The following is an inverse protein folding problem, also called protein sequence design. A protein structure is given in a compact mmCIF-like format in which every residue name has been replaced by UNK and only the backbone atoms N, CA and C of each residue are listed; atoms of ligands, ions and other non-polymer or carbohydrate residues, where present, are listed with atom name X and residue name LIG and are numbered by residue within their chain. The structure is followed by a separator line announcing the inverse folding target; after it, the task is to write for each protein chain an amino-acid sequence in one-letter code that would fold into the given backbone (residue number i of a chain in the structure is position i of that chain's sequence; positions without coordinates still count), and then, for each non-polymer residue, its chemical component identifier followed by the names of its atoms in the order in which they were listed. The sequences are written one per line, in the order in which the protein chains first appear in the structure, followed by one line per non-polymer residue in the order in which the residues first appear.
data_IF_922363573935
#
_entry.id   IF_922363573935
#
_cell.length_a   1.000
_cell.length_b   1.000
_cell.length_c   1.000
_cell.angle_alpha   90.00
_cell.angle_beta   90.00
_cell.angle_gamma   90.00
#
_symmetry.space_group_name_H-M   'P 1'
#
loop_
_entity.id
_entity.type
_entity.pdbx_description
1 polymer ?
#
# COMPACT_ATOMS: atom_id res chain seq x y z
N UNK A 1 -29.79 -14.81 3.02
CA UNK A 1 -28.37 -14.14 3.91
C UNK A 1 -27.76 -13.30 3.19
N UNK A 2 -27.96 -12.03 3.11
CA UNK A 2 -26.58 -11.24 2.51
C UNK A 2 -25.15 -11.42 2.63
N UNK A 3 -24.32 -12.36 2.15
CA UNK A 3 -22.68 -12.20 2.48
C UNK A 3 -22.30 -11.07 2.13
N UNK A 4 -21.25 -11.44 3.09
CA UNK A 4 -20.23 -9.83 3.11
C UNK A 4 -19.98 -9.20 1.46
N UNK A 5 -19.80 -8.07 1.46
CA UNK A 5 -19.15 -7.52 -0.10
C UNK A 5 -18.20 -6.24 0.61
N UNK A 6 -17.37 -6.42 -0.45
CA UNK A 6 -16.38 -5.16 -0.22
C UNK A 6 -15.91 -5.28 -1.88
N UNK A 7 -14.61 -4.35 -1.72
CA UNK A 7 -14.08 -4.14 -3.01
C UNK A 7 -13.07 -5.58 -3.16
N UNK A 8 -12.53 -5.63 -4.62
CA UNK A 8 -11.88 -6.94 -5.27
C UNK A 8 -10.24 -6.55 -4.17
N UNK A 9 -10.06 -7.65 -3.65
CA UNK A 9 -8.94 -7.42 -2.76
C UNK A 9 -7.73 -8.18 -3.85
N UNK A 10 -6.67 -7.69 -3.61
CA UNK A 10 -5.44 -8.32 -4.29
C UNK A 10 -4.35 -9.41 -3.68
N UNK A 11 -4.04 -10.04 -4.39
CA UNK A 11 -2.87 -11.27 -4.21
C UNK A 11 -1.74 -10.50 -4.37
N UNK A 12 -0.73 -10.20 -3.37
CA UNK A 12 0.49 -9.34 -3.44
C UNK A 12 1.90 -10.95 -3.30
N UNK A 13 2.53 -10.93 -4.06
CA UNK A 13 3.64 -11.90 -3.95
C UNK A 13 4.98 -10.96 -4.34
N UNK A 14 6.25 -12.05 -3.74
CA UNK A 14 7.45 -11.14 -3.84
C UNK A 14 7.79 -10.23 -5.33
N UNK A 15 8.32 -9.37 -5.69
CA UNK A 15 8.34 -8.79 -6.98
C UNK A 15 7.29 -8.30 -7.42
N UNK A 16 6.04 -8.05 -7.01
CA UNK A 16 5.46 -7.36 -7.22
C UNK A 16 5.60 -5.56 -7.24
N UNK A 17 5.32 -4.63 -7.91
CA UNK A 17 5.42 -3.43 -7.95
C UNK A 17 3.72 -2.83 -7.66
N UNK A 18 3.37 -2.07 -6.81
CA UNK A 18 2.39 -1.88 -6.52
C UNK A 18 2.03 -0.34 -6.61
N UNK A 19 1.24 0.33 -7.65
CA UNK A 19 0.68 1.51 -7.41
C UNK A 19 -0.29 2.04 -7.02
N UNK A 20 -0.32 3.23 -5.85
CA UNK A 20 -1.32 3.85 -5.76
C UNK A 20 -1.22 5.16 -5.53
N UNK A 21 -2.41 5.45 -6.16
CA UNK A 21 -2.46 6.83 -5.80
C UNK A 21 -3.08 7.70 -4.79
N UNK A 22 -2.69 9.24 -4.42
CA UNK A 22 -2.98 10.06 -3.91
C UNK A 22 -4.10 9.77 -3.04
N UNK A 23 -4.56 9.64 -1.98
CA UNK A 23 -6.32 9.83 -0.49
C UNK A 23 -6.74 8.26 -1.48
N UNK A 24 -6.13 7.42 -2.20
CA UNK A 24 -6.16 6.12 -2.22
C UNK A 24 -6.43 5.09 -0.97
N UNK A 25 -7.52 5.07 -0.19
CA UNK A 25 -7.49 4.07 0.85
C UNK A 25 -6.48 2.41 0.48
N UNK A 26 -5.59 2.23 1.54
CA UNK A 26 -5.63 0.95 1.17
C UNK A 26 -4.93 0.08 2.33
N UNK A 27 -5.36 -0.95 2.05
CA UNK A 27 -5.02 -2.04 3.66
C UNK A 27 -4.61 -3.13 2.99
N UNK A 28 -3.23 -4.25 3.74
CA UNK A 28 -2.70 -5.19 3.95
C UNK A 28 -2.83 -6.10 4.82
N UNK A 29 -3.13 -7.53 4.31
CA UNK A 29 -3.00 -8.29 5.31
C UNK A 29 -1.90 -9.81 4.56
N UNK A 30 -0.76 -9.84 6.11
CA UNK A 30 -0.25 -11.20 5.82
C UNK A 30 -0.99 -12.45 6.12
N UNK A 31 -1.41 -13.41 5.38
CA UNK A 31 -1.68 -14.71 5.08
C UNK A 31 -0.72 -15.41 5.03
N UNK A 32 0.80 -15.53 4.91
CA UNK A 32 1.15 -16.06 4.88
C UNK A 32 2.48 -16.33 5.86
N UNK A 33 3.39 -17.71 6.04
CA UNK A 33 4.04 -18.20 7.07
C UNK A 33 5.46 -16.99 7.15
N UNK A 34 6.04 -16.16 6.34
CA UNK A 34 7.13 -15.58 5.85
C UNK A 34 6.63 -14.30 6.32
N UNK A 35 7.66 -13.32 6.66
CA UNK A 35 7.28 -11.78 6.89
C UNK A 35 7.14 -11.11 5.55
N UNK A 36 5.91 -10.18 5.24
CA UNK A 36 5.57 -9.50 4.28
C UNK A 36 6.78 -8.44 4.63
N UNK A 37 7.74 -8.28 3.50
CA UNK A 37 8.54 -6.83 3.73
C UNK A 37 7.98 -6.40 2.46
N UNK A 38 7.73 -4.85 2.50
CA UNK A 38 7.19 -3.50 1.46
C UNK A 38 8.17 -2.75 1.90
N UNK A 39 8.55 -1.84 0.72
CA UNK A 39 9.36 -0.98 0.24
C UNK A 39 8.36 0.42 -0.34
N UNK A 40 7.87 1.57 0.55
CA UNK A 40 7.58 2.04 -0.47
C UNK A 40 8.31 3.38 -0.81
N UNK A 41 7.92 4.08 -1.87
CA UNK A 41 7.92 5.03 -2.69
C UNK A 41 7.03 6.53 -2.52
N UNK A 42 7.20 7.32 -1.84
CA UNK A 42 6.11 8.58 -2.34
C UNK A 42 6.53 9.70 -2.84
N UNK A 43 5.99 10.43 -4.00
CA UNK A 43 6.35 11.68 -5.01
C UNK A 43 5.91 12.69 -4.02
N UNK A 44 6.54 13.00 -3.12
CA UNK A 44 5.77 14.29 -2.23
C UNK A 44 5.64 15.35 -3.26
N UNK A 45 6.38 15.43 -4.49
CA UNK A 45 6.75 16.87 -5.08
C UNK A 45 5.41 16.49 -6.47
N UNK A 46 4.59 15.24 -6.55
CA UNK A 46 3.85 15.37 -7.42
C UNK A 46 2.31 15.88 -7.88
N UNK A 47 2.18 16.26 -8.93
CA UNK A 47 1.26 17.41 -9.01
C UNK A 47 0.09 17.00 -8.27
N UNK A 48 -0.47 15.79 -7.82
CA UNK A 48 -1.08 15.05 -7.30
C UNK A 48 -1.11 15.59 -5.33
N UNK A 49 -0.43 15.97 -5.05
CA UNK A 49 -0.30 16.38 -3.90
C UNK A 49 -0.10 18.34 -4.01
N UNK A 50 -1.66 18.66 -3.30
CA UNK A 50 -1.84 19.95 -3.54
C UNK A 50 -1.87 20.70 -2.17
N UNK A 51 -0.77 20.21 -1.08
CA UNK A 51 -0.59 20.24 -0.14
C UNK A 51 0.41 20.65 0.46
N UNK A 52 1.14 20.46 0.92
CA UNK A 52 3.06 20.76 0.48
C UNK A 52 3.97 19.71 0.86
N UNK A 53 4.92 19.89 1.00
CA UNK A 53 6.16 18.60 0.43
C UNK A 53 6.51 17.93 1.41
N UNK A 54 5.47 17.59 2.59
CA UNK A 54 5.28 16.77 3.83
C UNK A 54 4.39 15.55 3.24
N UNK A 55 5.04 14.41 3.99
CA UNK A 55 4.72 13.08 4.27
C UNK A 55 3.17 13.29 5.26
N UNK A 56 1.86 12.74 4.78
CA UNK A 56 0.95 12.72 6.03
C UNK A 56 0.09 11.84 5.91
N UNK A 57 0.09 10.90 6.93
CA UNK A 57 -0.81 9.29 7.18
C UNK A 57 -1.87 9.77 7.14
N UNK A 58 -2.96 9.81 6.66
CA UNK A 58 -4.31 9.38 7.27
C UNK A 58 -4.87 7.95 7.62
N UNK A 59 -5.27 7.70 8.72
CA UNK A 59 -5.50 6.40 9.12
C UNK A 59 -7.10 6.52 9.49
N UNK A 60 -7.41 5.01 8.77
CA UNK A 60 -8.68 4.86 8.98
C UNK A 60 -9.39 4.17 10.27
N UNK A 61 -7.88 3.54 11.03
CA UNK A 61 -8.23 2.97 12.47
C UNK A 61 -6.76 3.03 13.06
N UNK A 62 -6.78 2.58 14.54
CA UNK A 62 -5.24 2.47 14.61
C UNK A 62 -4.88 4.32 16.00
N UNK A 63 -3.50 4.00 15.34
CA UNK A 63 -3.17 5.70 16.28
C UNK A 63 -1.76 5.74 16.44
N UNK A 64 -1.09 6.28 17.16
CA UNK A 64 0.48 6.44 17.61
C UNK A 64 0.78 5.18 18.71
N UNK A 65 1.92 4.62 18.32
CA UNK A 65 2.19 3.58 19.19
C UNK A 65 3.17 4.34 20.38
N UNK A 66 2.83 4.88 21.89
CA UNK A 66 3.47 4.92 22.80
C UNK A 66 4.83 4.56 22.91
N UNK A 67 5.31 3.13 22.72
CA UNK A 67 6.68 2.66 22.74
C UNK A 67 7.44 2.83 21.14
N UNK A 68 6.58 2.92 19.79
CA UNK A 68 7.50 3.19 18.68
C UNK A 68 8.11 5.20 19.01
N UNK A 69 7.57 5.70 19.81
CA UNK A 69 8.64 7.01 20.40
C UNK A 69 10.30 6.93 20.80
N UNK A 70 9.87 6.29 21.85
CA UNK A 70 10.99 5.87 22.61
C UNK A 70 11.98 5.19 21.65
N UNK A 71 12.01 4.31 20.85
CA UNK A 71 13.16 3.47 19.71
C UNK A 71 13.67 3.91 19.20
N UNK A 72 12.74 5.13 18.19
CA UNK A 72 13.73 5.85 17.68
C UNK A 72 14.18 7.19 17.87
N UNK A 73 14.02 7.77 18.82
CA UNK A 73 14.70 8.72 19.64
C UNK A 73 16.03 8.68 19.48
N UNK A 74 16.42 7.45 20.07
CA UNK A 74 17.59 7.17 20.08
C UNK A 74 18.51 6.33 18.90
N UNK A 75 17.65 6.09 17.73
CA UNK A 75 18.67 6.28 16.70
C UNK A 75 19.01 7.41 15.51
N UNK A 76 17.76 8.30 15.53
CA UNK A 76 17.83 9.82 14.98
C UNK A 76 18.68 10.51 15.37
N UNK A 77 19.46 10.17 16.40
CA UNK A 77 20.64 11.46 17.25
C UNK A 77 22.19 10.96 16.44
N UNK A 78 21.97 10.33 15.38
CA UNK A 78 23.59 9.77 14.76
C UNK A 78 23.67 10.27 13.80
N UNK A 79 22.96 11.04 13.09
CA UNK A 79 22.83 11.04 11.81
C UNK A 79 22.14 12.25 11.22
N UNK A 80 22.79 13.47 11.14
CA UNK A 80 22.86 14.63 10.27
C UNK A 80 21.31 15.79 10.18
N UNK A 81 21.21 16.94 10.65
CA UNK A 81 20.18 17.77 10.84
C UNK A 81 19.46 18.06 9.47
N UNK A 82 18.57 18.03 9.78
CA UNK A 82 17.39 18.79 8.85
C UNK A 82 16.14 17.88 9.68
N UNK A 83 15.70 18.78 10.47
CA UNK A 83 13.81 18.52 10.38
C UNK A 83 13.38 17.43 10.39
N UNK A 84 13.65 15.95 11.07
CA UNK A 84 13.21 14.55 11.37
C UNK A 84 11.84 15.09 11.44
N UNK A 85 11.19 15.24 10.92
CA UNK A 85 9.55 14.18 11.31
C UNK A 85 9.52 13.49 11.06
N UNK A 86 9.22 12.45 12.75
CA UNK A 86 9.40 10.69 12.57
C UNK A 86 8.23 10.78 12.03
N UNK A 87 8.24 9.24 11.11
CA UNK A 87 7.23 9.12 9.42
C UNK A 87 6.09 8.89 10.79
N UNK A 88 6.21 8.18 11.65
CA UNK A 88 4.92 7.55 13.01
C UNK A 88 4.29 8.98 13.15
N UNK A 89 4.58 10.33 13.55
CA UNK A 89 4.20 11.51 13.75
C UNK A 89 3.22 11.93 12.51
N UNK A 90 3.58 11.43 11.72
CA UNK A 90 2.37 12.36 10.60
C UNK A 90 1.41 11.24 10.62
N UNK A 91 1.14 10.30 11.01
CA UNK A 91 0.12 9.16 10.81
C UNK A 91 -0.70 9.27 12.19
N UNK A 92 -2.13 9.70 11.28
CA UNK A 92 -3.53 10.24 12.47
C UNK A 92 -4.36 9.22 12.44
N UNK A 93 -5.32 9.40 13.63
CA UNK A 93 -6.73 8.47 13.28
C UNK A 93 -7.57 9.75 12.21
N UNK A 94 -8.00 9.69 11.31
CA UNK A 94 -8.82 10.84 11.10
C UNK A 94 -10.32 10.94 11.88
N UNK A 95 -10.92 9.86 12.54
CA UNK A 95 -12.21 9.96 13.22
C UNK A 95 -11.76 10.57 14.48
N UNK A 96 -10.38 10.80 14.81
CA UNK A 96 -10.17 11.54 16.49
C UNK A 96 -10.92 13.17 16.20
N UNK A 97 -10.86 13.17 14.69
CA UNK A 97 -10.95 14.95 14.28
C UNK A 97 -12.46 15.00 14.80
N UNK A 98 -12.94 14.20 14.67
CA UNK A 98 -15.22 14.35 14.36
C UNK A 98 -15.34 14.45 15.43
N UNK A 99 -17.04 14.97 15.68
CA UNK A 99 -17.18 14.59 16.41
C UNK A 99 -18.49 13.45 16.99
N UNK A 100 -18.82 13.10 17.89
CA UNK A 100 -19.16 11.78 18.49
C UNK A 100 -20.32 11.76 18.07
N UNK A 101 -21.28 12.55 19.00
CA UNK A 101 -22.94 12.52 18.51
C UNK A 101 -22.81 12.46 16.53
N UNK A 102 -22.45 12.98 15.95
CA UNK A 102 -22.55 13.84 14.51
C UNK A 102 -22.10 12.65 13.51
N UNK A 103 -21.16 11.93 14.48
CA UNK A 103 -21.04 10.65 13.75
C UNK A 103 -21.53 9.48 13.98
N UNK A 104 -22.02 9.37 15.22
CA UNK A 104 -23.05 8.35 15.16
C UNK A 104 -24.63 8.24 14.44
N UNK A 105 -24.89 9.58 14.42
CA UNK A 105 -25.78 9.82 13.52
C UNK A 105 -25.66 9.48 12.09
N UNK A 106 -24.43 10.08 11.42
CA UNK A 106 -24.03 10.06 10.22
C UNK A 106 -24.12 8.36 10.20
N UNK A 107 -23.27 7.62 10.59
CA UNK A 107 -23.22 6.26 10.23
C UNK A 107 -24.34 5.88 10.64
N UNK A 108 -25.35 6.06 11.67
CA UNK A 108 -26.54 5.12 12.05
C UNK A 108 -26.16 3.76 12.83
N UNK A 109 -25.22 4.75 13.66
CA UNK A 109 -24.52 3.30 14.52
C UNK A 109 -24.42 3.85 16.27
N UNK A 110 -24.45 2.82 17.18
CA UNK A 110 -24.18 3.09 18.58
C UNK A 110 -23.07 4.10 18.88
N UNK A 111 -23.21 5.45 19.56
CA UNK A 111 -21.80 6.06 20.08
C UNK A 111 -20.79 5.16 20.43
N UNK A 112 -21.03 3.95 21.82
CA UNK A 112 -20.07 3.34 21.90
C UNK A 112 -18.78 2.66 20.30
N UNK A 113 -20.27 1.83 19.33
CA UNK A 113 -19.40 1.88 17.90
C UNK A 113 -17.77 3.04 17.59
N UNK A 114 -18.51 4.32 17.42
CA UNK A 114 -18.20 5.58 17.37
C UNK A 114 -16.52 5.81 17.93
N UNK A 115 -16.83 5.76 19.28
CA UNK A 115 -15.70 5.93 20.41
C UNK A 115 -14.54 4.36 20.34
N UNK A 116 -15.02 3.12 19.51
CA UNK A 116 -14.12 2.42 19.25
C UNK A 116 -13.26 2.70 17.90
N UNK A 117 -14.05 2.98 17.56
CA UNK A 117 -13.15 4.22 15.96
C UNK A 117 -12.29 5.11 16.04
N UNK A 118 -12.85 5.69 16.69
CA UNK A 118 -11.90 7.28 17.61
C UNK A 118 -10.76 6.86 18.26
N UNK A 119 -11.01 5.49 19.43
CA UNK A 119 -10.03 5.40 20.05
C UNK A 119 -8.32 4.61 19.21
N UNK A 120 -7.64 5.92 20.02
CA UNK A 120 -6.29 5.38 20.02
C UNK A 120 -5.55 3.94 20.58
N UNK A 121 -5.20 2.97 19.64
CA UNK A 121 -4.61 1.64 20.11
C UNK A 121 -3.46 1.48 20.26
N UNK A 122 -3.39 0.94 21.54
CA UNK A 122 -2.03 0.76 22.12
C UNK A 122 -1.08 -0.26 21.04
N UNK A 123 -1.90 -0.82 20.20
CA UNK A 123 -1.47 -1.78 19.51
C UNK A 123 -0.60 -0.85 17.75
N UNK A 124 -0.71 0.27 17.81
CA UNK A 124 -0.20 0.63 16.66
C UNK A 124 -0.83 0.32 15.68
N UNK A 125 0.02 0.52 14.15
CA UNK A 125 -0.55 0.58 12.88
C UNK A 125 -0.33 -1.05 12.04
N UNK A 126 0.10 -1.67 13.01
CA UNK A 126 0.34 -2.57 12.13
C UNK A 126 -0.34 -3.75 13.77
N UNK A 127 -1.57 -4.36 13.35
CA UNK A 127 -2.24 -5.39 14.42
C UNK A 127 -1.86 -6.67 14.08
N UNK A 128 -1.74 -7.45 14.88
CA UNK A 128 -1.57 -8.82 15.20
C UNK A 128 -3.35 -9.62 15.02
N UNK A 129 -3.87 -10.05 13.90
CA UNK A 129 -4.96 -10.73 14.15
C UNK A 129 -4.84 -12.26 14.71
N UNK A 130 -5.97 -12.68 15.73
CA UNK A 130 -5.74 -13.79 16.35
C UNK A 130 -6.44 -15.18 15.27
N UNK A 131 -7.42 -14.76 14.69
CA UNK A 131 -7.62 -16.13 14.00
C UNK A 131 -7.84 -15.32 12.21
N UNK A 132 -7.53 -15.86 11.65
CA UNK A 132 -7.26 -15.68 10.28
C UNK A 132 -8.55 -14.67 9.81
N UNK A 133 -8.10 -13.50 8.81
CA UNK A 133 -8.99 -12.93 8.36
C UNK A 133 -9.75 -13.68 7.14
N UNK A 134 -10.91 -13.85 7.38
CA UNK A 134 -12.33 -14.18 6.53
C UNK A 134 -12.28 -12.91 5.32
N UNK A 135 -11.74 -12.68 3.89
CA UNK A 135 -11.71 -12.44 2.86
C UNK A 135 -12.30 -12.96 1.92
N UNK A 136 -13.19 -12.32 1.46
CA UNK A 136 -14.20 -13.11 0.00
C UNK A 136 -13.12 -13.08 -1.27
N UNK A 137 -11.95 -13.44 -1.63
CA UNK A 137 -11.19 -13.58 -2.76
C UNK A 137 -11.45 -14.69 -3.25
N UNK A 138 -11.26 -14.06 -5.02
CA UNK A 138 -11.29 -14.98 -6.32
C UNK A 138 -10.05 -15.89 -6.13
N UNK A 139 -10.13 -17.06 -7.11
CA UNK A 139 -8.84 -18.12 -6.80
C UNK A 139 -7.85 -17.36 -8.05
N UNK A 140 -6.66 -17.71 -7.44
CA UNK A 140 -5.80 -16.34 -8.10
C UNK A 140 -5.56 -16.86 -9.49
N UNK A 141 -5.97 -17.71 -10.48
CA UNK A 141 -6.17 -18.84 -11.92
C UNK A 141 -7.27 -17.00 -12.55
N UNK A 142 -8.36 -17.21 -11.48
CA UNK A 142 -9.28 -16.60 -12.15
C UNK A 142 -9.40 -15.22 -12.03
N UNK A 143 -8.27 -14.78 -11.39
CA UNK A 143 -7.92 -13.35 -11.48
C UNK A 143 -7.07 -12.83 -12.40
N UNK A 144 -5.83 -13.72 -13.40
CA UNK A 144 -5.20 -13.47 -14.55
C UNK A 144 -6.39 -13.54 -15.63
N UNK A 145 -7.38 -14.23 -15.76
CA UNK A 145 -8.70 -14.16 -16.70
C UNK A 145 -9.20 -13.27 -16.99
N UNK A 146 -9.65 -12.64 -15.82
CA UNK A 146 -10.44 -11.33 -15.28
C UNK A 146 -10.00 -10.32 -16.08
N UNK A 147 -8.48 -10.49 -15.78
CA UNK A 147 -7.80 -9.30 -16.16
C UNK A 147 -7.56 -8.94 -18.24
N UNK A 148 -8.40 -10.21 -18.40
CA UNK A 148 -8.37 -10.16 -20.01
C UNK A 148 -9.53 -9.88 -20.81
N UNK A 149 -10.91 -9.89 -19.62
CA UNK A 149 -11.97 -10.12 -20.44
C UNK A 149 -12.64 -8.71 -20.50
N UNK A 150 -13.27 -8.38 -22.51
CA UNK A 150 -13.18 -7.34 -22.66
C UNK A 150 -15.01 -6.87 -22.29
N UNK A 151 -15.04 -6.29 -21.31
CA UNK A 151 -16.18 -5.73 -21.09
C UNK A 151 -16.59 -4.14 -20.68
N UNK A 152 -17.78 -3.52 -21.35
CA UNK A 152 -17.72 -2.43 -21.28
C UNK A 152 -18.61 -1.42 -20.16
N UNK A 153 -18.16 -1.99 -19.02
CA UNK A 153 -18.76 -0.92 -17.54
C UNK A 153 -17.84 0.17 -17.19
N UNK A 154 -17.89 0.91 -16.22
CA UNK A 154 -17.56 1.81 -15.51
C UNK A 154 -16.67 1.21 -14.08
N UNK A 155 -17.36 -0.24 -13.84
CA UNK A 155 -16.62 -1.11 -12.91
C UNK A 155 -15.83 -1.89 -13.66
N UNK A 156 -16.05 -2.18 -14.95
CA UNK A 156 -14.82 -2.60 -15.13
C UNK A 156 -13.62 -2.04 -16.27
N UNK A 157 -13.31 -0.59 -16.53
CA UNK A 157 -12.41 0.14 -16.84
C UNK A 157 -11.46 1.09 -15.73
N UNK A 158 -11.98 2.00 -14.69
CA UNK A 158 -11.34 2.29 -13.39
C UNK A 158 -11.24 1.66 -12.31
N UNK A 159 -12.70 1.08 -11.93
CA UNK A 159 -12.57 0.31 -10.27
C UNK A 159 -12.03 -1.21 -10.86
N UNK A 160 -11.71 -1.38 -11.82
CA UNK A 160 -10.72 -2.72 -12.25
C UNK A 160 -9.36 -2.61 -12.81
N UNK A 161 -8.82 -1.06 -12.90
CA UNK A 161 -7.71 -0.66 -13.28
C UNK A 161 -6.28 -1.81 -12.69
N UNK A 162 -5.28 -2.00 -13.08
CA UNK A 162 -4.22 -2.71 -13.24
C UNK A 162 -3.65 -1.99 -12.03
N UNK A 163 -3.60 -2.34 -11.04
CA UNK A 163 -2.69 -1.68 -10.24
C UNK A 163 -1.37 -2.12 -9.62
N UNK A 164 -1.15 -3.60 -10.00
CA UNK A 164 0.10 -4.53 -9.89
C UNK A 164 0.79 -5.32 -10.86
N UNK A 165 2.15 -5.09 -11.05
CA UNK A 165 2.90 -5.47 -12.16
C UNK A 165 3.99 -6.56 -11.43
N UNK A 166 4.38 -8.02 -11.66
CA UNK A 166 5.59 -8.86 -11.31
C UNK A 166 6.68 -8.37 -12.09
N UNK A 167 7.46 -7.51 -11.38
CA UNK A 167 8.84 -6.78 -11.93
C UNK A 167 9.85 -8.03 -11.82
N UNK A 168 9.81 -9.08 -11.37
CA UNK A 168 10.40 -10.37 -11.30
C UNK A 168 10.37 -11.58 -12.39
N UNK A 169 9.56 -11.59 -13.45
CA UNK A 169 9.35 -12.07 -14.63
C UNK A 169 10.14 -11.95 -15.22
N UNK A 170 11.19 -12.85 -15.59
CA UNK A 170 12.06 -13.46 -16.27
C UNK A 170 11.67 -13.06 -17.52
N UNK A 171 10.45 -13.90 -18.06
CA UNK A 171 10.13 -13.69 -19.38
C UNK A 171 9.72 -12.31 -20.23
N UNK A 172 9.81 -11.35 -19.27
CA UNK A 172 9.49 -9.52 -19.48
C UNK A 172 10.41 -9.08 -19.16
N UNK A 173 11.59 -9.30 -18.91
CA UNK A 173 13.20 -8.71 -19.34
C UNK A 173 13.20 -7.63 -20.57
N UNK A 174 13.38 -6.21 -20.49
CA UNK A 174 13.75 -5.01 -21.05
C UNK A 174 15.03 -5.53 -21.89
N UNK A 175 15.57 -5.21 -21.20
CA UNK A 175 17.58 -5.73 -21.81
C UNK A 175 17.79 -7.40 -20.52
N UNK A 176 18.36 -7.49 -21.80
CA UNK A 176 18.91 -9.41 -21.00
C UNK A 176 20.33 -9.15 -21.98
N UNK A 177 21.47 -9.75 -21.02
CA UNK A 177 22.76 -10.02 -21.26
C UNK A 177 23.40 -11.39 -20.55
N UNK A 178 23.15 -12.33 -21.45
CA UNK A 178 23.63 -13.85 -20.84
C UNK A 178 24.99 -14.30 -19.69
N UNK A 179 25.64 -13.25 -19.94
CA UNK A 179 26.65 -13.05 -18.67
C UNK A 179 27.01 -11.81 -18.10
N UNK A 180 25.83 -10.62 -18.15
CA UNK A 180 25.79 -9.48 -17.57
C UNK A 180 24.43 -8.82 -17.07
N UNK A 181 23.41 -10.05 -16.82
CA UNK A 181 22.61 -9.95 -15.82
C UNK A 181 20.87 -9.65 -16.84
N UNK A 182 20.34 -9.28 -16.24
CA UNK A 182 18.70 -8.43 -16.93
C UNK A 182 18.63 -7.03 -15.93
N UNK A 183 17.45 -6.49 -17.04
CA UNK A 183 16.83 -5.56 -16.30
C UNK A 183 15.34 -5.71 -17.16
N UNK A 184 14.73 -5.40 -16.15
CA UNK A 184 13.01 -5.17 -15.80
C UNK A 184 12.67 -3.80 -15.66
N UNK A 185 12.01 -2.90 -16.52
CA UNK A 185 11.50 -1.50 -16.49
C UNK A 185 9.87 -2.17 -16.37
N UNK A 186 8.97 -1.15 -15.27
CA UNK A 186 7.82 -0.98 -15.03
C UNK A 186 6.89 0.03 -15.25
N UNK A 187 6.94 0.63 -16.49
CA UNK A 187 6.24 2.13 -16.72
C UNK A 187 5.06 1.84 -17.20
N UNK A 188 4.18 3.06 -17.85
CA UNK A 188 2.85 3.42 -18.19
C UNK A 188 2.50 2.32 -19.11
N UNK A 189 3.02 1.42 -19.71
CA UNK A 189 2.64 0.75 -21.32
C UNK A 189 2.57 -0.91 -20.46
N UNK A 190 3.43 -1.42 -19.36
CA UNK A 190 3.36 -2.46 -18.18
C UNK A 190 2.33 -2.43 -17.35
N UNK A 191 1.67 -1.23 -17.21
CA UNK A 191 1.23 -1.10 -15.69
C UNK A 191 0.70 0.63 -16.05
N UNK A 192 -1.01 0.44 -16.60
CA UNK A 192 -0.96 1.74 -17.07
C UNK A 192 -1.28 2.57 -16.14
N UNK A 193 -1.70 2.39 -15.04
CA UNK A 193 -1.95 3.29 -13.70
C UNK A 193 -0.87 4.29 -13.54
N UNK A 194 0.34 3.80 -13.84
CA UNK A 194 1.63 5.04 -13.48
C UNK A 194 1.78 6.05 -14.42
N UNK A 195 0.57 5.99 -15.49
CA UNK A 195 0.59 6.92 -16.36
C UNK A 195 0.02 8.24 -15.48
N UNK A 196 -1.12 8.18 -14.74
CA UNK A 196 -1.82 9.05 -13.69
C UNK A 196 -0.55 9.08 -12.56
N UNK A 197 0.23 8.38 -12.42
CA UNK A 197 1.19 8.69 -10.88
C UNK A 197 2.18 9.09 -11.61
N UNK A 198 2.37 9.46 -12.79
CA UNK A 198 3.99 9.93 -13.45
C UNK A 198 5.08 9.23 -12.52
N UNK A 199 5.04 7.88 -12.50
CA UNK A 199 6.09 7.05 -12.18
C UNK A 199 6.25 5.97 -12.56
N UNK A 200 7.71 5.41 -12.28
CA UNK A 200 7.96 4.19 -13.00
C UNK A 200 8.93 3.33 -12.22
N UNK A 201 8.89 2.43 -12.08
CA UNK A 201 10.39 1.09 -11.61
C UNK A 201 11.22 0.18 -12.00
N UNK A 202 12.23 0.74 -12.02
CA UNK A 202 13.13 -0.65 -12.63
C UNK A 202 13.95 -1.39 -11.71
N UNK A 203 14.04 -2.86 -11.77
CA UNK A 203 14.69 -3.73 -11.31
C UNK A 203 16.29 -4.48 -11.99
N UNK A 204 17.23 -3.72 -11.83
CA UNK A 204 18.07 -4.74 -12.41
C UNK A 204 18.95 -5.80 -11.59
N UNK A 205 19.22 -6.91 -12.34
CA UNK A 205 19.52 -7.91 -11.52
C UNK A 205 21.54 -8.27 -12.24
N UNK A 206 22.31 -8.02 -11.44
CA UNK A 206 23.49 -8.05 -12.40
C UNK A 206 24.39 -9.25 -12.02
N UNK A 207 25.10 -9.62 -13.08
CA UNK A 207 25.88 -11.29 -12.54
C UNK A 207 26.77 -10.56 -12.11
N UNK A 208 28.07 -11.15 -11.28
CA UNK A 208 29.01 -10.91 -10.94
C UNK A 208 30.17 -10.99 -11.58
N UNK A 209 31.02 -10.42 -11.91
CA UNK A 209 32.14 -10.18 -12.81
C UNK A 209 32.99 -11.09 -13.09
N UNK A 210 33.23 -12.19 -13.57
CA UNK A 210 34.00 -13.52 -13.54
C UNK A 210 35.67 -12.56 -13.66
N UNK A 211 36.52 -12.60 -13.25
CA UNK A 211 37.88 -12.41 -13.70
C UNK A 211 38.61 -13.45 -13.74
N UNK A 212 38.48 -13.87 -15.15
CA UNK A 212 39.54 -14.98 -15.98
C UNK A 212 40.96 -14.88 -15.85
#
# INVERSE_FOLDING_TARGET
MSGDQHQKVHRIRRGDVIAVPAGAAHWCYNDGNEELIAVSVLDLNNNANQLDQNLRGFMLAGGQSRHGQERYERSSRRYAGQSEWSIEETFHNIFRGFDEELMAEAFNVPRETVRRMRQDSNRGLIVKCREDMRIMSPDQEEQEEFESSPRNGLEETFCTMKIKHNIELHRQADVYTKQGGRINIVNQQKLPILQFLDMSAERGHLMPVRNT
#
